data_IF_175815690403
#
_entry.id   IF_175815690403
#
_cell.length_a   1.000
_cell.length_b   1.000
_cell.length_c   1.000
_cell.angle_alpha   90.00
_cell.angle_beta   90.00
_cell.angle_gamma   90.00
#
_symmetry.space_group_name_H-M   'P 1'
#
loop_
_entity.id
_entity.type
_entity.pdbx_description
1 polymer ?
#
# COMPACT_ATOMS: atom_id res chain seq x y z
N UNK A 1 7.62 18.11 0.50
CA UNK A 1 7.08 17.72 1.76
C UNK A 1 8.23 17.44 2.85
N UNK A 2 8.18 17.96 4.32
CA UNK A 2 9.51 17.67 5.30
C UNK A 2 8.39 16.61 6.33
N UNK A 3 9.21 15.37 6.45
CA UNK A 3 9.18 14.61 7.50
C UNK A 3 10.21 14.26 7.94
N UNK A 4 11.13 15.83 8.57
CA UNK A 4 12.06 15.59 9.55
C UNK A 4 11.86 15.37 11.20
N UNK A 5 12.27 14.27 11.55
CA UNK A 5 12.24 13.80 12.80
C UNK A 5 10.67 12.88 13.00
N UNK A 6 10.44 12.33 11.69
CA UNK A 6 9.13 11.62 12.07
C UNK A 6 10.07 10.24 11.60
N UNK A 7 9.26 8.88 11.79
CA UNK A 7 9.41 7.85 11.59
C UNK A 7 8.64 7.22 10.95
N UNK A 8 8.85 6.07 9.39
CA UNK A 8 7.88 5.81 8.82
C UNK A 8 8.45 4.51 8.56
N UNK A 9 6.88 3.76 8.77
CA UNK A 9 7.22 1.82 8.57
C UNK A 9 6.45 1.94 7.68
N UNK A 10 6.90 1.08 6.39
CA UNK A 10 6.52 1.49 4.87
C UNK A 10 6.46 -0.72 4.85
N UNK A 11 4.81 -0.76 4.95
CA UNK A 11 4.94 -2.34 4.41
C UNK A 11 5.12 -3.18 2.68
N UNK A 12 5.53 -4.07 2.61
CA UNK A 12 5.31 -4.37 0.54
C UNK A 12 6.89 -4.06 0.17
N UNK A 13 7.55 -3.55 0.69
CA UNK A 13 8.77 -2.37 -0.21
C UNK A 13 10.30 -3.17 -1.02
N UNK A 14 9.83 -4.51 -1.06
CA UNK A 14 11.37 -5.45 -1.69
C UNK A 14 11.09 -5.31 -3.00
N UNK A 15 10.63 -4.76 -3.68
CA UNK A 15 10.61 -4.75 -5.60
C UNK A 15 11.37 -2.93 -5.72
N UNK A 16 12.43 -3.28 -6.47
CA UNK A 16 13.01 -2.08 -6.29
C UNK A 16 11.67 -0.54 -7.61
N UNK A 17 11.19 -1.24 -8.31
CA UNK A 17 9.98 -0.68 -8.78
C UNK A 17 8.68 -1.16 -8.60
N UNK A 18 8.53 -0.91 -7.19
CA UNK A 18 7.30 -0.93 -6.16
C UNK A 18 6.86 0.20 -5.56
N UNK A 19 5.59 0.45 -5.66
CA UNK A 19 4.53 1.50 -4.73
C UNK A 19 5.38 1.62 -3.24
N UNK A 20 5.81 0.55 -2.83
CA UNK A 20 5.97 0.81 -1.69
C UNK A 20 7.81 1.50 -1.13
N UNK A 21 8.63 0.96 -2.35
CA UNK A 21 9.92 1.13 -2.29
C UNK A 21 10.05 2.44 -2.99
N UNK A 22 9.02 2.78 -3.79
CA UNK A 22 9.00 4.27 -4.18
C UNK A 22 8.73 5.56 -3.18
N UNK A 23 7.41 5.15 -2.19
CA UNK A 23 7.12 5.85 -1.10
C UNK A 23 8.21 5.92 -0.11
N UNK A 24 8.60 5.03 0.14
CA UNK A 24 10.18 4.84 1.25
C UNK A 24 10.71 5.68 0.81
N UNK A 25 10.97 5.66 -0.50
CA UNK A 25 12.41 6.62 -1.26
C UNK A 25 11.95 7.98 -0.97
N UNK A 26 10.46 8.53 -1.20
CA UNK A 26 10.64 9.64 -1.56
C UNK A 26 10.30 10.24 -0.27
N UNK A 27 9.66 9.50 1.15
CA UNK A 27 9.46 9.92 2.35
C UNK A 27 11.27 10.49 3.10
N UNK A 28 11.98 9.16 2.64
CA UNK A 28 13.76 9.47 2.85
C UNK A 28 14.15 10.71 2.43
N UNK A 29 13.68 11.17 1.31
CA UNK A 29 14.35 12.38 0.58
C UNK A 29 13.22 13.52 1.64
N UNK A 30 12.27 13.49 1.91
CA UNK A 30 11.87 14.36 2.79
C UNK A 30 12.01 14.29 4.56
N UNK A 31 12.80 14.16 4.35
CA UNK A 31 14.41 13.83 5.87
C UNK A 31 13.82 12.43 7.03
N UNK A 32 12.13 11.43 6.53
CA UNK A 32 11.94 10.62 7.83
C UNK A 32 13.08 9.41 7.99
N UNK A 33 13.14 8.92 8.79
CA UNK A 33 13.84 7.61 9.23
C UNK A 33 13.01 6.51 9.15
N UNK A 34 13.35 5.84 7.81
CA UNK A 34 12.53 4.31 7.48
C UNK A 34 12.94 3.03 8.19
N UNK A 35 11.47 2.28 8.20
CA UNK A 35 11.58 1.15 8.65
C UNK A 35 10.91 0.89 7.16
N UNK A 36 11.25 -0.34 6.83
CA UNK A 36 10.84 -1.12 5.49
C UNK A 36 10.97 -2.97 5.50
N UNK A 37 9.65 -3.40 5.06
CA UNK A 37 9.51 -4.83 5.20
C UNK A 37 9.37 -5.62 4.09
N UNK A 38 9.50 -6.77 3.61
CA UNK A 38 8.58 -7.83 2.93
C UNK A 38 9.00 -9.28 3.32
N UNK A 39 8.20 -9.97 2.49
CA UNK A 39 8.85 -11.28 2.45
C UNK A 39 10.02 -12.43 2.60
N UNK A 40 10.92 -11.41 1.82
CA UNK A 40 12.23 -11.54 1.33
C UNK A 40 13.52 -11.36 2.10
N UNK A 41 14.64 -11.42 1.87
CA UNK A 41 15.84 -10.48 2.40
C UNK A 41 16.21 -9.56 1.27
N UNK A 42 16.03 -9.49 0.26
CA UNK A 42 15.53 -8.63 -0.66
C UNK A 42 15.59 -7.22 -0.14
N UNK A 43 14.52 -7.18 0.90
CA UNK A 43 14.75 -5.80 1.85
C UNK A 43 15.72 -5.24 2.43
N UNK A 44 16.63 -6.30 2.52
CA UNK A 44 18.19 -5.55 2.98
C UNK A 44 18.83 -4.85 1.44
N UNK A 45 18.35 -5.89 0.59
CA UNK A 45 19.36 -4.34 -0.70
C UNK A 45 18.41 -3.10 -0.78
N UNK A 46 17.12 -3.51 -0.52
CA UNK A 46 16.21 -2.17 -0.94
C UNK A 46 16.71 -1.52 0.53
N UNK A 47 16.94 -1.01 1.69
CA UNK A 47 17.54 -0.77 2.62
C UNK A 47 18.99 -0.14 1.80
N UNK A 48 20.12 -0.90 1.67
CA UNK A 48 21.36 -0.47 1.02
C UNK A 48 20.94 0.55 -0.24
N UNK A 49 19.91 0.07 -0.79
CA UNK A 49 19.73 1.56 -1.87
C UNK A 49 18.93 3.07 -1.41
N UNK A 50 18.39 2.80 -0.50
CA UNK A 50 17.91 4.18 0.59
C UNK A 50 19.15 4.68 1.12
N UNK A 51 20.08 4.23 2.18
CA UNK A 51 21.13 4.30 2.68
C UNK A 51 22.18 5.15 2.07
N UNK A 52 22.69 5.22 0.42
CA UNK A 52 23.25 5.88 -0.59
C UNK A 52 22.75 7.27 -0.37
N UNK A 53 21.03 7.66 -0.16
CA UNK A 53 21.10 8.98 -0.03
C UNK A 53 21.10 9.74 1.45
N UNK A 54 21.77 8.81 2.39
CA UNK A 54 22.24 9.32 3.85
C UNK A 54 20.67 8.97 4.63
N UNK A 55 19.44 8.22 3.92
CA UNK A 55 18.58 7.90 4.74
C UNK A 55 18.86 7.42 5.89
N UNK A 56 18.60 7.19 7.60
CA UNK A 56 18.33 6.51 8.48
C UNK A 56 17.54 5.67 8.07
N UNK A 57 17.87 4.57 7.52
CA UNK A 57 16.96 2.96 7.42
C UNK A 57 16.97 2.00 8.07
N UNK A 58 16.33 1.08 8.25
CA UNK A 58 15.99 -0.07 9.15
C UNK A 58 14.62 -1.44 8.28
N UNK A 59 15.74 -2.20 7.80
CA UNK A 59 14.73 -3.75 7.32
C UNK A 59 14.61 -4.69 8.14
N UNK A 60 13.71 -5.07 7.87
CA UNK A 60 13.68 -6.58 8.80
C UNK A 60 12.40 -7.51 8.13
N UNK A 61 12.99 -8.36 7.14
CA UNK A 61 11.65 -9.42 6.63
C UNK A 61 10.50 -10.16 8.05
N UNK A 62 9.33 -9.99 7.45
CA UNK A 62 8.42 -10.52 7.72
C UNK A 62 7.09 -10.94 7.30
N UNK A 63 6.71 -11.83 7.76
CA UNK A 63 5.48 -12.10 7.18
C UNK A 63 4.27 -12.26 7.56
N UNK A 64 3.72 -10.80 7.34
CA UNK A 64 2.35 -10.42 7.75
C UNK A 64 1.03 -10.37 8.20
N UNK A 65 0.84 -11.60 7.30
CA UNK A 65 -0.09 -12.63 7.86
C UNK A 65 0.31 -13.37 9.08
N UNK A 66 0.94 -13.57 9.57
CA UNK A 66 1.61 -14.04 10.57
C UNK A 66 1.17 -12.74 11.94
N UNK A 67 0.45 -12.67 13.05
CA UNK A 67 0.58 -12.16 13.83
C UNK A 67 1.95 -12.21 14.52
N UNK A 68 2.58 -13.17 14.56
CA UNK A 68 3.98 -12.93 15.94
C UNK A 68 5.28 -12.44 15.24
N UNK A 69 4.95 -12.53 13.74
CA UNK A 69 6.15 -11.82 12.74
C UNK A 69 5.99 -10.86 12.72
N UNK A 70 4.70 -10.42 12.88
CA UNK A 70 4.48 -8.87 12.53
C UNK A 70 4.65 -7.81 13.90
N UNK A 71 4.34 -8.53 15.20
CA UNK A 71 4.51 -8.07 16.31
C UNK A 71 5.80 -7.62 16.81
N UNK A 72 6.36 -9.02 16.16
CA UNK A 72 8.20 -8.84 16.15
C UNK A 72 8.67 -7.79 15.81
N UNK A 73 8.32 -7.38 14.76
CA UNK A 73 8.63 -6.56 13.36
C UNK A 73 8.08 -4.97 13.59
N UNK A 74 7.32 -5.20 14.72
CA UNK A 74 6.80 -3.59 15.10
C UNK A 74 7.48 -3.24 16.15
N UNK A 75 8.36 -4.33 17.15
CA UNK A 75 8.61 -4.00 18.36
C UNK A 75 9.92 -4.01 18.17
N UNK A 76 10.69 -4.59 17.15
CA UNK A 76 11.82 -4.22 16.44
C UNK A 76 12.02 -2.83 16.28
N UNK A 77 11.23 -2.03 15.40
CA UNK A 77 11.17 -0.40 14.87
C UNK A 77 11.49 0.18 16.07
N UNK A 78 9.92 -0.23 16.65
CA UNK A 78 10.33 0.38 18.28
C UNK A 78 11.28 0.55 19.04
N UNK A 79 11.90 -0.48 19.06
CA UNK A 79 13.17 -1.00 20.02
C UNK A 79 14.40 0.09 19.21
N UNK A 80 14.57 0.50 17.79
CA UNK A 80 15.74 1.26 16.77
C UNK A 80 15.18 2.55 17.14
N UNK A 81 13.71 2.76 16.87
CA UNK A 81 13.40 4.82 17.12
C UNK A 81 12.58 5.32 18.28
N UNK A 82 11.98 4.52 18.54
CA UNK A 82 10.89 4.86 19.39
C UNK A 82 9.41 4.59 19.67
N UNK A 83 9.21 5.52 18.09
CA UNK A 83 8.48 5.81 17.73
C UNK A 83 7.45 5.26 16.38
N UNK A 84 6.33 4.56 15.72
CA UNK A 84 6.07 4.92 14.58
C UNK A 84 5.05 6.14 14.25
N UNK A 85 5.67 7.39 13.77
CA UNK A 85 4.75 8.62 12.99
C UNK A 85 3.88 8.14 11.90
N UNK A 86 4.83 7.09 10.80
CA UNK A 86 3.83 7.70 9.49
C UNK A 86 3.72 5.88 9.65
N UNK A 87 2.57 4.69 9.28
CA UNK A 87 2.03 3.61 8.59
C UNK A 87 2.05 3.84 7.24
N UNK A 88 2.50 3.11 6.35
CA UNK A 88 2.37 2.29 5.26
C UNK A 88 1.57 1.37 5.16
N UNK A 89 0.36 0.81 5.08
CA UNK A 89 0.10 -0.47 4.56
C UNK A 89 0.25 -0.89 3.25
N UNK A 90 0.80 -0.90 2.95
CA UNK A 90 1.19 -1.25 1.28
C UNK A 90 1.28 -2.90 0.52
N UNK A 91 1.93 -3.79 1.65
CA UNK A 91 1.80 -5.39 1.55
C UNK A 91 0.80 -5.87 0.60
N UNK A 92 0.71 -6.54 0.13
CA UNK A 92 -0.28 -7.35 -0.98
C UNK A 92 -0.24 -7.34 -2.12
N UNK A 93 -1.19 -8.13 -3.23
CA UNK A 93 -0.40 -8.18 -4.44
C UNK A 93 -1.70 -9.14 -4.79
N UNK A 94 -1.68 -9.47 -6.53
CA UNK A 94 -2.84 -9.79 -6.92
C UNK A 94 -2.39 -11.58 -7.21
N UNK A 95 -0.74 -11.29 -7.28
CA UNK A 95 -0.42 -12.81 -7.83
C UNK A 95 0.53 -13.50 -6.44
N UNK A 96 1.02 -14.76 -6.51
CA UNK A 96 1.60 -15.49 -5.52
C UNK A 96 3.03 -15.52 -6.34
N UNK A 97 4.05 -15.59 -5.52
CA UNK A 97 5.79 -15.92 -5.90
C UNK A 97 5.84 -16.25 -6.98
N UNK A 98 5.27 -17.24 -7.89
CA UNK A 98 4.92 -17.88 -8.53
C UNK A 98 4.57 -17.52 -9.76
N UNK A 99 5.09 -17.27 -10.86
CA UNK A 99 4.66 -16.26 -12.30
C UNK A 99 3.51 -17.23 -12.79
N UNK A 100 3.29 -18.18 -12.62
CA UNK A 100 2.37 -19.28 -13.14
C UNK A 100 1.06 -19.37 -12.23
N UNK A 101 0.89 -18.94 -11.08
CA UNK A 101 -0.10 -19.09 -10.16
C UNK A 101 -0.54 -17.80 -10.37
N UNK A 102 -1.68 -17.59 -10.42
CA UNK A 102 -2.51 -16.63 -10.08
C UNK A 102 -3.95 -16.52 -9.26
N UNK A 103 -3.45 -16.01 -8.42
CA UNK A 103 -5.08 -16.14 -7.45
C UNK A 103 -6.28 -15.19 -8.08
N UNK A 104 -6.32 -15.58 -9.26
CA UNK A 104 -7.30 -15.21 -10.73
C UNK A 104 -7.94 -16.38 -11.12
N UNK A 105 -9.39 -16.53 -10.39
CA UNK A 105 -9.99 -17.94 -10.87
C UNK A 105 -11.57 -17.55 -10.43
N UNK A 106 -12.44 -18.78 -11.02
CA UNK A 106 -13.65 -18.04 -11.40
C UNK A 106 -14.35 -18.42 -9.78
N UNK A 107 -15.28 -17.35 -9.93
CA UNK A 107 -15.83 -17.93 -8.46
C UNK A 107 -16.32 -19.09 -8.19
N UNK A 108 -16.76 -19.75 -8.71
CA UNK A 108 -17.63 -21.32 -8.67
C UNK A 108 -16.17 -22.32 -8.56
N UNK A 109 -15.12 -21.76 -8.74
CA UNK A 109 -13.63 -22.68 -9.11
C UNK A 109 -12.86 -21.94 -7.46
N UNK A 110 -13.08 -21.13 -7.19
CA UNK A 110 -12.32 -20.54 -6.14
C UNK A 110 -12.66 -21.23 -4.45
N UNK A 111 -11.75 -21.69 -4.49
CA UNK A 111 -11.77 -22.66 -3.40
C UNK A 111 -11.63 -21.78 -1.86
N UNK A 112 -11.82 -22.08 -0.81
CA UNK A 112 -11.82 -21.42 0.54
C UNK A 112 -10.57 -21.42 1.18
N UNK A 113 -9.69 -22.24 0.76
CA UNK A 113 -8.47 -21.82 0.93
C UNK A 113 -7.76 -20.94 0.41
N UNK A 114 -8.10 -20.21 -1.24
CA UNK A 114 -7.63 -19.52 -2.04
C UNK A 114 -8.37 -17.96 -1.65
N UNK A 115 -9.42 -18.30 -1.27
CA UNK A 115 -10.26 -16.75 -0.53
C UNK A 115 -9.50 -16.45 0.39
N UNK A 116 -9.22 -17.57 1.61
CA UNK A 116 -8.34 -16.71 2.86
C UNK A 116 -7.40 -16.77 2.48
N UNK A 117 -6.37 -17.27 1.87
CA UNK A 117 -5.14 -16.63 1.26
C UNK A 117 -5.20 -15.47 0.64
N UNK A 118 -6.21 -14.99 -0.15
CA UNK A 118 -5.99 -13.52 -0.37
C UNK A 118 -6.70 -12.93 0.14
N UNK A 119 -7.20 -12.82 1.46
CA UNK A 119 -8.05 -12.02 2.16
C UNK A 119 -6.91 -11.94 3.61
N UNK A 120 -6.16 -13.03 3.38
CA UNK A 120 -4.96 -12.97 4.48
C UNK A 120 -3.88 -11.61 3.83
N UNK A 121 -3.15 -12.01 2.74
CA UNK A 121 -2.08 -11.47 1.61
C UNK A 121 -2.61 -9.69 1.73
N UNK A 122 -3.92 -9.62 1.56
CA UNK A 122 -4.43 -8.34 0.74
C UNK A 122 -5.26 -7.16 1.96
N UNK A 123 -5.51 -7.83 2.97
CA UNK A 123 -6.70 -7.47 4.28
C UNK A 123 -6.00 -7.42 5.43
N UNK A 124 -5.67 -9.06 5.79
CA UNK A 124 -5.26 -9.56 7.29
C UNK A 124 -4.14 -8.68 7.80
N UNK A 125 -2.75 -8.50 6.62
CA UNK A 125 -1.57 -7.61 6.48
C UNK A 125 -1.85 -6.59 7.02
N UNK A 126 -2.75 -5.76 6.59
CA UNK A 126 -2.92 -4.29 7.06
C UNK A 126 -3.45 -4.07 8.68
N UNK A 127 -4.89 -4.91 8.71
CA UNK A 127 -5.49 -4.94 10.20
C UNK A 127 -4.16 -5.46 10.98
N UNK A 128 -3.57 -6.56 10.52
CA UNK A 128 -2.22 -7.11 12.18
C UNK A 128 -0.97 -5.73 12.07
N UNK A 129 -0.86 -5.01 11.33
CA UNK A 129 0.59 -4.13 11.14
C UNK A 129 -0.51 -3.21 11.66
N UNK A 130 -1.45 -2.55 11.56
CA UNK A 130 -2.15 -1.19 11.91
C UNK A 130 -2.40 -1.56 13.32
N UNK A 131 -2.88 -2.71 13.97
CA UNK A 131 -3.28 -3.07 15.14
C UNK A 131 -1.74 -3.00 16.28
N UNK A 132 -0.41 -3.29 15.88
CA UNK A 132 0.72 -3.63 16.28
C UNK A 132 0.99 -2.50 16.53
N UNK A 133 0.91 -1.29 15.77
CA UNK A 133 1.67 -0.17 15.53
C UNK A 133 0.39 0.97 16.45
N UNK A 134 -0.65 1.03 16.32
CA UNK A 134 -1.61 2.08 17.01
C UNK A 134 -1.75 2.29 18.43
N UNK A 135 -1.18 1.58 19.45
CA UNK A 135 -0.72 1.91 20.62
C UNK A 135 0.37 2.96 20.65
N UNK A 136 1.26 2.86 19.96
CA UNK A 136 2.46 3.73 19.55
C UNK A 136 2.09 5.21 19.48
N UNK A 137 0.85 5.29 18.26
CA UNK A 137 0.35 6.44 18.09
C UNK A 137 -0.83 6.93 18.90
N UNK A 138 -1.42 6.33 19.71
CA UNK A 138 -2.18 6.32 20.29
C UNK A 138 -1.57 7.62 21.38
N UNK A 139 -0.76 6.73 22.26
CA UNK A 139 0.06 7.43 23.14
C UNK A 139 1.06 8.53 22.80
N UNK A 140 1.40 8.69 21.51
CA UNK A 140 2.29 10.00 21.22
C UNK A 140 1.58 11.35 20.34
N UNK A 141 -0.36 10.78 20.79
CA UNK A 141 -1.31 11.79 19.89
C UNK A 141 -0.63 11.93 18.40
N UNK A 142 -0.43 11.18 17.83
CA UNK A 142 -0.02 11.58 16.71
C UNK A 142 0.01 10.39 15.92
N UNK A 143 -0.53 10.16 14.47
CA UNK A 143 -0.19 8.94 13.66
C UNK A 143 -0.65 9.63 12.39
N UNK A 144 -0.10 8.97 10.71
CA UNK A 144 -0.56 9.02 9.69
C UNK A 144 -0.65 7.88 9.57
N UNK A 145 -1.64 7.65 8.73
CA UNK A 145 -1.79 5.77 8.33
C UNK A 145 -2.39 6.30 7.01
N UNK A 146 -1.35 5.22 6.02
CA UNK A 146 -2.26 5.38 4.48
C UNK A 146 -1.96 3.70 4.14
N UNK A 147 -3.58 3.50 3.84
CA UNK A 147 -3.61 1.91 3.37
C UNK A 147 -3.96 1.86 1.75
N UNK A 148 -2.38 1.30 0.92
CA UNK A 148 -2.94 0.94 -0.50
C UNK A 148 -3.49 0.21 -0.98
N UNK A 149 -4.98 0.49 -1.30
CA UNK A 149 -6.30 -0.44 -1.86
C UNK A 149 -5.84 -0.26 -3.16
N UNK A 150 -7.08 -0.26 -3.95
CA UNK A 150 -7.10 -0.33 -5.63
C UNK A 150 -8.48 -0.02 -5.89
N UNK A 151 -8.25 0.61 -6.97
CA UNK A 151 -9.83 0.81 -7.95
C UNK A 151 -10.34 -0.28 -7.91
N UNK A 152 -10.05 -1.04 -7.93
CA UNK A 152 -10.45 -2.84 -7.72
C UNK A 152 -10.91 -3.28 -6.95
N UNK A 153 -11.93 -3.44 -6.81
CA UNK A 153 -12.90 -3.69 -5.30
C UNK A 153 -14.07 -2.61 -5.00
N UNK A 154 -13.58 -1.22 -4.63
CA UNK A 154 -14.16 -0.26 -4.18
C UNK A 154 -14.78 0.48 -5.26
N UNK A 155 -14.30 0.71 -6.56
CA UNK A 155 -14.85 1.54 -7.78
C UNK A 155 -15.36 0.48 -9.14
N UNK A 156 -14.55 -0.37 -8.79
CA UNK A 156 -14.42 -1.25 -10.55
C UNK A 156 -14.41 -2.83 -9.82
N UNK A 157 -14.23 -3.55 -10.91
CA UNK A 157 -13.53 -5.23 -10.52
C UNK A 157 -13.62 -5.72 -11.91
N UNK A 158 -13.03 -6.54 -11.43
CA UNK A 158 -12.40 -7.20 -13.16
C UNK A 158 -13.33 -9.12 -12.78
N UNK A 159 -13.19 -9.79 -13.93
CA UNK A 159 -13.64 -11.05 -13.88
C UNK A 159 -12.72 -11.74 -13.41
N UNK A 160 -12.93 -12.96 -12.13
CA UNK A 160 -12.13 -13.81 -11.46
C UNK A 160 -11.14 -13.35 -10.48
N UNK A 161 -11.39 -11.86 -10.13
CA UNK A 161 -10.31 -10.94 -8.87
C UNK A 161 -11.32 -11.04 -7.69
N UNK A 162 -12.37 -12.06 -6.98
CA UNK A 162 -13.62 -11.72 -6.18
C UNK A 162 -13.05 -11.62 -5.22
N UNK A 163 -12.11 -12.57 -4.34
CA UNK A 163 -11.16 -12.78 -3.19
C UNK A 163 -10.39 -11.00 -2.97
N UNK A 164 -9.66 -10.74 -4.44
CA UNK A 164 -9.25 -9.15 -4.14
C UNK A 164 -9.87 -8.35 -3.95
N UNK A 165 -10.67 -7.98 -4.73
CA UNK A 165 -11.87 -6.86 -5.04
C UNK A 165 -12.78 -7.20 -3.47
N UNK A 166 -12.79 -8.05 -3.12
CA UNK A 166 -13.69 -8.34 -1.19
C UNK A 166 -12.52 -7.36 -0.38
N UNK A 167 -11.50 -7.99 -0.65
CA UNK A 167 -10.17 -7.65 0.41
C UNK A 167 -9.89 -6.00 0.38
N UNK A 168 -9.75 -5.33 -1.03
CA UNK A 168 -9.61 -4.46 -1.23
C UNK A 168 -10.62 -3.26 -1.20
N UNK A 169 -11.73 -3.66 -1.28
CA UNK A 169 -12.87 -2.61 -0.83
C UNK A 169 -13.16 -2.89 0.98
N UNK A 170 -13.17 -4.06 1.32
CA UNK A 170 -12.71 -4.43 2.90
C UNK A 170 -11.93 -3.56 3.60
N UNK A 171 -10.62 -2.87 2.97
CA UNK A 171 -9.80 -1.91 3.26
C UNK A 171 -10.21 -0.75 3.44
N UNK A 172 -11.13 -0.39 2.63
CA UNK A 172 -11.24 1.08 2.92
C UNK A 172 -12.76 0.75 4.02
N UNK A 173 -13.21 0.06 4.12
CA UNK A 173 -14.38 0.34 4.97
C UNK A 173 -13.43 -0.11 6.62
N UNK A 174 -12.70 -0.89 6.28
CA UNK A 174 -11.55 -0.86 7.45
C UNK A 174 -10.97 0.92 8.11
N UNK A 175 -10.65 1.58 6.90
CA UNK A 175 -9.62 2.86 6.69
C UNK A 175 -10.87 4.36 7.54
N UNK A 176 -12.53 3.99 6.96
CA UNK A 176 -13.47 4.62 7.48
C UNK A 176 -13.22 4.62 9.10
N UNK A 177 -13.80 3.15 9.64
CA UNK A 177 -14.18 3.15 10.85
C UNK A 177 -12.45 3.64 11.74
N UNK A 178 -12.13 2.84 11.23
CA UNK A 178 -10.52 3.28 12.08
C UNK A 178 -10.51 5.11 12.23
N UNK A 179 -10.46 5.50 11.15
CA UNK A 179 -10.86 7.03 10.77
C UNK A 179 -11.33 7.99 12.04
N UNK A 180 -13.32 7.28 12.35
CA UNK A 180 -14.05 7.77 13.24
C UNK A 180 -13.21 7.67 14.77
N UNK A 181 -12.45 6.58 14.88
CA UNK A 181 -12.14 5.93 16.53
C UNK A 181 -11.03 6.88 16.87
N UNK A 182 -10.09 6.92 15.73
CA UNK A 182 -8.44 7.55 16.49
C UNK A 182 -8.54 9.10 15.75
N UNK A 183 -9.41 9.71 15.42
CA UNK A 183 -9.53 11.29 15.15
C UNK A 183 -9.34 12.15 16.00
N UNK A 184 -9.27 12.00 17.04
CA UNK A 184 -9.32 13.05 18.62
C UNK A 184 -8.01 12.54 19.23
N UNK A 185 -7.43 11.81 18.63
CA UNK A 185 -6.12 11.64 18.99
C UNK A 185 -4.96 11.67 18.42
N UNK A 186 -5.50 13.11 17.44
CA UNK A 186 -4.07 13.52 16.21
C UNK A 186 -3.90 12.64 15.29
N UNK A 187 -4.71 11.36 14.75
CA UNK A 187 -4.44 10.09 14.20
C UNK A 187 -5.14 10.49 13.09
N UNK A 188 -4.51 10.75 11.55
CA UNK A 188 -5.53 10.33 10.49
C UNK A 188 -5.76 9.12 9.68
N UNK A 189 -6.14 8.25 9.30
CA UNK A 189 -6.21 7.47 8.08
C UNK A 189 -7.05 7.25 6.77
N UNK A 190 -5.95 7.14 5.88
CA UNK A 190 -6.53 7.11 4.77
C UNK A 190 -6.14 6.03 3.74
N UNK A 191 -6.79 5.72 2.66
CA UNK A 191 -6.32 4.98 1.28
C UNK A 191 -6.08 5.92 0.15
N UNK A 192 -4.96 5.33 -0.65
CA UNK A 192 -4.82 5.36 -2.26
C UNK A 192 -5.91 4.35 -2.75
N UNK A 193 -6.14 4.72 -3.99
CA UNK A 193 -6.98 3.69 -4.73
C UNK A 193 -5.91 3.37 -6.15
N UNK A 194 -4.74 2.86 -6.41
CA UNK A 194 -4.22 2.76 -7.81
C UNK A 194 -5.29 2.11 -8.45
N UNK A 195 -5.11 2.53 -9.63
CA UNK A 195 -5.45 1.78 -11.06
C UNK A 195 -4.15 1.06 -11.69
N UNK A 196 -4.39 0.83 -13.12
CA UNK A 196 -2.98 0.25 -13.71
C UNK A 196 -1.49 0.90 -13.34
N UNK A 197 -0.62 0.88 -12.80
CA UNK A 197 0.24 1.21 -12.66
C UNK A 197 1.90 -0.08 -12.89
N UNK A 198 2.46 0.59 -13.99
CA UNK A 198 3.74 -0.03 -13.99
C UNK A 198 4.73 -0.88 -12.79
N UNK A 199 4.73 -1.37 -12.47
CA UNK A 199 5.50 -2.33 -11.40
C UNK A 199 6.33 -3.55 -12.38
N UNK A 200 7.10 -3.66 -11.27
CA UNK A 200 8.19 -5.16 -11.63
C UNK A 200 7.05 -6.31 -11.92
N UNK A 201 5.98 -6.65 -11.60
CA UNK A 201 4.73 -7.50 -11.16
C UNK A 201 3.72 -7.31 -12.61
N UNK A 202 3.82 -6.26 -13.48
CA UNK A 202 2.85 -5.67 -14.38
C UNK A 202 2.92 -6.69 -15.55
N UNK A 203 1.75 -7.43 -15.85
CA UNK A 203 1.68 -8.48 -17.05
C UNK A 203 1.36 -7.09 -18.06
N UNK A 204 1.75 -7.89 -19.74
CA UNK A 204 1.39 -7.32 -20.80
C UNK A 204 -0.25 -6.60 -20.75
N UNK A 205 -1.04 -7.61 -20.14
CA UNK A 205 -2.30 -7.05 -20.44
C UNK A 205 -2.76 -5.18 -19.57
N UNK A 206 -1.82 -5.44 -18.62
CA UNK A 206 -2.51 -4.83 -17.21
C UNK A 206 -1.35 -3.34 -17.85
N UNK A 207 -0.51 -3.54 -18.85
CA UNK A 207 0.30 -2.63 -19.35
C UNK A 207 -0.65 -1.98 -20.85
N UNK A 208 -1.28 -2.62 -21.52
CA UNK A 208 -2.32 -2.47 -22.47
C UNK A 208 -3.58 -1.73 -22.07
N UNK A 209 -3.84 -2.53 -20.95
CA UNK A 209 -4.95 -1.76 -20.09
C UNK A 209 -4.68 0.02 -19.54
N UNK A 210 -3.18 -0.10 -19.12
CA UNK A 210 -3.23 1.12 -18.73
C UNK A 210 -2.66 2.25 -19.85
N UNK A 211 -2.45 1.41 -20.96
CA UNK A 211 -2.47 2.75 -22.41
C UNK A 211 -4.05 3.15 -22.80
N UNK A 212 -4.85 2.25 -22.35
CA UNK A 212 -6.20 2.28 -22.58
C UNK A 212 -7.09 3.93 -21.46
N UNK A 213 -6.50 4.12 -20.44
CA UNK A 213 -6.61 5.29 -19.60
C UNK A 213 -6.87 6.23 -20.57
N UNK A 214 -7.82 7.61 -19.97
CA UNK A 214 -7.79 8.93 -20.46
C UNK A 214 -6.13 9.60 -20.26
N UNK A 215 -4.97 9.55 -19.90
CA UNK A 215 -4.01 9.49 -19.48
C UNK A 215 -2.94 8.65 -20.40
N UNK A 216 -3.65 7.90 -21.02
CA UNK A 216 -2.70 7.19 -22.51
C UNK A 216 -1.68 6.33 -22.19
N UNK A 217 -0.92 6.54 -20.77
CA UNK A 217 -0.27 5.34 -20.84
C UNK A 217 -0.25 5.01 -19.00
N UNK A 218 -0.27 3.75 -18.27
CA UNK A 218 0.21 3.35 -16.89
C UNK A 218 0.60 4.31 -15.94
N UNK A 219 0.42 4.71 -14.94
CA UNK A 219 0.97 5.23 -14.05
C UNK A 219 2.10 4.84 -13.42
N UNK A 220 3.34 5.46 -13.06
CA UNK A 220 4.61 5.19 -12.37
C UNK A 220 4.27 4.55 -10.88
N UNK A 221 5.31 4.07 -9.94
CA UNK A 221 4.88 4.01 -8.35
C UNK A 221 5.48 5.19 -8.02
N UNK A 222 6.33 6.12 -8.40
CA UNK A 222 6.37 7.45 -7.77
C UNK A 222 5.07 8.34 -7.82
N UNK A 223 4.28 8.25 -8.78
CA UNK A 223 2.96 9.12 -9.05
C UNK A 223 2.04 8.85 -7.91
N UNK A 224 1.75 7.60 -7.25
CA UNK A 224 1.38 6.77 -6.21
C UNK A 224 1.98 7.47 -4.86
N UNK A 225 2.88 7.10 -5.14
CA UNK A 225 3.57 7.73 -3.96
C UNK A 225 3.50 8.64 -3.55
N UNK A 226 3.56 10.31 -4.64
CA UNK A 226 3.65 11.36 -4.51
C UNK A 226 1.97 11.33 -3.67
N UNK A 227 1.14 11.28 -3.86
CA UNK A 227 -0.20 10.61 -2.83
C UNK A 227 -0.36 10.28 -2.01
N UNK A 228 0.55 9.28 -1.09
CA UNK A 228 0.50 8.43 -0.21
C UNK A 228 1.56 9.97 0.27
N UNK A 229 2.40 10.67 -0.09
CA UNK A 229 3.18 11.07 1.03
C UNK A 229 2.47 12.54 1.00
N UNK A 230 1.88 12.82 0.73
CA UNK A 230 0.82 14.11 0.61
C UNK A 230 -0.70 13.62 1.99
N UNK A 231 -0.85 12.53 1.63
CA UNK A 231 -1.67 12.20 2.97
C UNK A 231 -1.03 11.95 4.27
N UNK A 232 0.43 11.53 4.18
CA UNK A 232 1.02 11.21 5.53
C UNK A 232 1.70 12.78 5.68
N UNK A 233 1.72 13.78 5.27
CA UNK A 233 2.33 14.86 5.34
C UNK A 233 1.35 15.48 6.77
N UNK A 234 2.24 17.08 7.39
CA UNK A 234 1.08 17.48 8.15
C UNK A 234 0.06 18.45 8.13
N UNK A 235 0.28 18.67 6.32
CA UNK A 235 -0.68 19.49 6.01
C UNK A 235 -1.85 19.06 5.36
N UNK A 236 -1.98 17.76 5.64
CA UNK A 236 -3.34 16.71 5.27
C UNK A 236 -3.66 16.46 6.83
N UNK A 237 -3.27 16.73 7.54
CA UNK A 237 -4.14 16.82 8.99
C UNK A 237 -5.54 16.51 9.23
N UNK A 238 -6.05 17.77 8.01
CA UNK A 238 -7.55 17.58 8.25
C UNK A 238 -8.52 16.87 6.97
N UNK A 239 -7.34 15.75 6.77
CA UNK A 239 -8.05 14.76 5.57
C UNK A 239 -7.80 13.71 6.48
N UNK A 240 -9.24 12.98 7.05
CA UNK A 240 -9.24 11.79 7.36
C UNK A 240 -10.46 10.71 6.68
N UNK A 241 -10.41 9.50 6.59
CA UNK A 241 -11.34 8.42 6.11
C UNK A 241 -11.67 8.37 4.85
N UNK A 242 -10.67 9.17 4.18
CA UNK A 242 -10.88 9.47 2.58
C UNK A 242 -10.33 8.46 1.69
N UNK A 243 -10.51 7.96 0.45
CA UNK A 243 -9.79 7.30 -0.23
C UNK A 243 -9.39 8.21 -1.63
N UNK A 244 -8.20 8.22 -1.88
CA UNK A 244 -7.49 8.86 -2.95
C UNK A 244 -7.71 8.34 -4.49
N UNK A 245 -8.41 8.30 -5.38
CA UNK A 245 -8.16 7.52 -6.72
C UNK A 245 -6.50 8.00 -7.40
N UNK A 246 -5.76 7.41 -7.77
CA UNK A 246 -4.63 7.70 -8.43
C UNK A 246 -4.87 6.30 -10.07
N UNK A 247 -5.47 6.79 -10.73
CA UNK A 247 -6.01 5.82 -12.39
C UNK A 247 -5.87 6.62 -13.26
N UNK A 248 -5.56 7.59 -13.63
CA UNK A 248 -5.14 8.41 -14.92
C UNK A 248 -6.67 8.55 -15.49
N UNK A 249 -8.03 8.37 -14.60
CA UNK A 249 -8.90 8.75 -15.13
C UNK A 249 -9.46 7.20 -15.44
N UNK A 250 -9.00 6.17 -15.63
CA UNK A 250 -9.77 4.84 -15.87
C UNK A 250 -10.93 4.65 -15.47
N UNK A 251 -11.46 5.07 -14.09
CA UNK A 251 -12.59 4.84 -13.71
C UNK A 251 -13.58 5.39 -13.90
N UNK A 252 -13.48 6.46 -14.22
CA UNK A 252 -14.36 7.77 -15.16
C UNK A 252 -14.82 8.00 -16.29
N UNK A 253 -14.19 7.13 -17.56
CA UNK A 253 -14.11 6.76 -18.71
C UNK A 253 -15.06 5.45 -18.85
N UNK A 254 -16.19 6.10 -19.61
CA UNK A 254 -17.37 4.64 -19.82
C UNK A 254 -16.54 4.09 -21.04
N UNK A 255 -16.26 4.22 -22.04
CA UNK A 255 -15.56 3.79 -23.17
C UNK A 255 -14.02 2.82 -22.61
N UNK A 256 -13.58 2.03 -22.87
CA UNK A 256 -12.29 1.26 -22.04
C UNK A 256 -11.51 0.57 -23.46
N UNK A 257 -11.76 0.88 -24.06
CA UNK A 257 -10.92 0.26 -25.89
C UNK A 257 -9.93 1.17 -26.19
N UNK A 258 -9.65 0.80 -27.18
CA UNK A 258 -8.09 2.03 -27.47
C UNK A 258 -8.97 3.49 -28.36
N UNK A 259 -7.97 4.41 -27.98
CA UNK A 259 -8.03 5.91 -28.14
C UNK A 259 -9.27 5.86 -29.46
N UNK A 260 -7.94 5.27 -30.50
CA UNK A 260 -8.43 5.57 -32.13
C UNK A 260 -10.02 5.12 -32.29
N UNK A 261 -11.03 4.05 -31.32
CA UNK A 261 -12.02 3.80 -31.90
C UNK A 261 -12.90 4.70 -30.98
N UNK A 262 -12.72 5.69 -30.46
CA UNK A 262 -13.71 6.55 -29.40
C UNK A 262 -14.24 7.44 -29.94
N UNK A 263 -14.73 7.42 -31.60
CA UNK A 263 -15.54 8.23 -32.14
C UNK A 263 -15.05 7.95 -33.71
#
# INVERSE_FOLDING_TARGET
>A
MNFSGRVALVTGAGSARGIGFATARLLAQGGAKIAITSTTDRIHERARELTVDKADVFALPADLRDHVSTEMLVREVLARYGRVDILINNAGMTQVSNPDETLSTSFAELSEADWDYSIGLNLKTTFNVTKAVLPSMLSARYGRIVNVSSVTGPLVSNPRSTAYSAAKAGMVGLTRSLAMEVARNGITVNAVAPGWIETASSTEQEIIAGKNTPVGRPGRPEEVAAAIAFLACESASYVTGQMLVIDGGNTIQEYKGPPDSYY
#
